data_IF_652103013111
#
_entry.id   IF_652103013111
#
_cell.length_a   1.000
_cell.length_b   1.000
_cell.length_c   1.000
_cell.angle_alpha   90.00
_cell.angle_beta   90.00
_cell.angle_gamma   90.00
#
_symmetry.space_group_name_H-M   'P 1'
#
loop_
_entity.id
_entity.type
_entity.pdbx_description
1 polymer ?
#
# COMPACT_ATOMS: atom_id res chain seq x y z
N UNK A 1 -2.50 -21.28 -25.36
CA UNK A 1 -2.70 -20.91 -23.47
C UNK A 1 -1.69 -19.12 -22.67
N UNK A 2 -2.72 -18.29 -22.68
CA UNK A 2 -2.12 -17.36 -22.09
C UNK A 2 -1.78 -17.80 -20.51
N UNK A 3 -1.28 -17.54 -20.26
CA UNK A 3 -0.75 -17.87 -18.53
C UNK A 3 -0.89 -16.40 -17.60
N UNK A 4 -1.64 -17.32 -16.52
CA UNK A 4 -2.54 -16.40 -15.49
C UNK A 4 -1.43 -15.49 -15.10
N UNK A 5 -1.58 -14.38 -14.89
CA UNK A 5 -0.59 -13.66 -13.63
C UNK A 5 -0.77 -14.19 -12.68
N UNK A 6 0.15 -14.13 -12.11
CA UNK A 6 0.22 -14.42 -10.36
C UNK A 6 0.00 -13.08 -9.24
N UNK A 7 -0.75 -13.03 -8.62
CA UNK A 7 -0.86 -12.36 -7.29
C UNK A 7 0.09 -10.92 -7.36
N UNK A 8 1.48 -11.49 -7.44
CA UNK A 8 2.85 -10.73 -7.05
C UNK A 8 2.85 -9.69 -8.59
N UNK A 9 2.41 -10.30 -9.72
CA UNK A 9 2.77 -9.71 -11.21
C UNK A 9 1.60 -8.36 -11.57
N UNK A 10 0.66 -9.39 -10.72
CA UNK A 10 -0.60 -8.28 -10.71
C UNK A 10 -0.49 -7.04 -9.77
N UNK A 11 0.23 -7.03 -8.65
CA UNK A 11 0.45 -6.44 -7.64
C UNK A 11 1.23 -5.04 -8.27
N UNK A 12 2.37 -5.91 -9.26
CA UNK A 12 3.62 -5.23 -9.56
C UNK A 12 3.13 -4.41 -10.66
N UNK A 13 2.40 -5.36 -11.70
CA UNK A 13 1.30 -4.36 -12.67
C UNK A 13 0.21 -2.69 -12.53
N UNK A 14 0.05 -3.17 -11.54
CA UNK A 14 -0.82 -2.06 -10.95
C UNK A 14 0.18 -0.83 -10.25
N UNK A 15 0.71 -1.36 -9.84
CA UNK A 15 1.95 -0.17 -8.59
C UNK A 15 2.46 0.59 -10.00
N UNK A 16 3.13 -0.06 -11.43
CA UNK A 16 3.54 0.53 -12.16
C UNK A 16 2.87 1.68 -13.04
N UNK A 17 1.82 0.78 -13.11
CA UNK A 17 0.47 1.61 -13.71
C UNK A 17 0.46 3.10 -13.49
N UNK A 18 0.40 2.81 -12.04
CA UNK A 18 0.04 4.03 -11.14
C UNK A 18 1.49 5.15 -11.23
N UNK A 19 2.23 4.73 -11.30
CA UNK A 19 3.45 5.79 -11.16
C UNK A 19 3.68 6.02 -12.84
N UNK A 20 3.63 5.21 -14.05
CA UNK A 20 3.71 5.87 -15.29
C UNK A 20 2.61 6.58 -15.68
N UNK A 21 0.98 6.40 -15.23
CA UNK A 21 0.08 7.22 -15.81
C UNK A 21 0.14 8.34 -15.33
N UNK A 22 0.18 8.15 -13.55
CA UNK A 22 -0.69 9.30 -12.86
C UNK A 22 0.56 10.00 -11.66
N UNK A 23 1.63 9.65 -11.94
CA UNK A 23 3.15 10.40 -11.21
C UNK A 23 3.63 10.21 -10.12
N UNK A 24 2.42 9.10 -9.30
CA UNK A 24 2.91 8.14 -7.97
C UNK A 24 4.96 8.47 -7.75
N UNK A 25 5.12 8.76 -6.46
CA UNK A 25 5.94 8.80 -5.76
C UNK A 25 6.01 7.13 -4.67
N UNK A 26 6.76 6.31 -4.72
CA UNK A 26 6.86 5.25 -3.90
C UNK A 26 7.66 5.86 -3.05
N UNK A 27 7.29 5.38 -1.23
CA UNK A 27 8.25 6.01 -0.30
C UNK A 27 7.96 4.73 0.79
N UNK A 28 9.08 4.85 1.38
CA UNK A 28 9.60 3.69 2.66
C UNK A 28 10.92 2.71 2.51
N UNK A 29 10.62 2.11 3.40
CA UNK A 29 12.03 1.02 3.64
C UNK A 29 12.13 -0.08 2.44
N UNK A 30 13.25 -0.41 2.22
CA UNK A 30 13.59 -1.24 0.73
C UNK A 30 12.73 -0.73 -0.60
N UNK A 31 12.24 0.64 -0.16
CA UNK A 31 11.93 1.43 -2.29
C UNK A 31 12.57 1.43 -2.79
N UNK A 32 13.78 1.29 -2.95
CA UNK A 32 14.71 1.58 -3.82
C UNK A 32 15.58 0.23 -4.06
N UNK A 33 15.91 -0.64 -2.90
CA UNK A 33 16.47 -1.66 -3.49
C UNK A 33 15.63 -3.31 -4.18
N UNK A 34 14.83 -3.19 -4.15
CA UNK A 34 14.12 -4.25 -4.57
C UNK A 34 14.13 -5.21 -2.96
N UNK A 35 13.87 -6.12 -3.06
CA UNK A 35 14.04 -7.29 -1.80
C UNK A 35 12.95 -8.49 -1.63
N UNK A 36 12.80 -8.40 -0.34
CA UNK A 36 11.84 -9.49 -0.41
C UNK A 36 10.30 -9.11 -0.57
N UNK A 37 9.16 -10.01 0.10
CA UNK A 37 8.04 -9.16 0.20
C UNK A 37 7.51 -8.38 -0.76
N UNK A 38 6.94 -7.19 0.10
CA UNK A 38 6.50 -6.23 -0.92
C UNK A 38 7.28 -5.00 -1.51
N UNK A 39 8.38 -5.08 -1.12
CA UNK A 39 9.55 -4.22 -2.57
C UNK A 39 9.59 -5.11 -3.46
N UNK A 40 9.91 -6.39 -3.46
CA UNK A 40 9.65 -7.42 -4.28
C UNK A 40 8.36 -7.36 -5.71
N UNK A 41 7.57 -6.35 -5.80
CA UNK A 41 6.66 -6.04 -6.32
C UNK A 41 6.63 -4.68 -6.83
N UNK A 42 8.15 -3.73 -6.43
CA UNK A 42 8.22 -2.64 -7.03
C UNK A 42 9.57 -3.29 -8.45
N UNK A 43 8.53 -2.84 -9.75
CA UNK A 43 9.29 -2.70 -10.60
C UNK A 43 11.04 -1.89 -10.56
N UNK A 44 11.99 -2.28 -11.60
CA UNK A 44 13.26 -2.16 -10.90
C UNK A 44 13.28 -0.50 -12.07
N UNK A 45 12.39 -0.57 -12.81
CA UNK A 45 12.72 0.97 -13.86
C UNK A 45 11.77 2.20 -13.26
N UNK A 46 11.30 1.60 -12.16
CA UNK A 46 10.77 2.75 -11.41
C UNK A 46 11.57 3.08 -9.98
N UNK A 47 13.14 2.63 -10.34
CA UNK A 47 14.05 3.11 -8.80
C UNK A 47 13.71 4.69 -9.18
N UNK A 48 13.38 5.36 -9.94
CA UNK A 48 13.74 6.68 -10.08
C UNK A 48 12.66 7.30 -9.21
N UNK A 49 11.47 6.97 -9.37
CA UNK A 49 10.30 7.44 -8.63
C UNK A 49 10.27 7.16 -7.08
N UNK A 50 11.53 5.87 -6.40
CA UNK A 50 11.10 5.99 -5.18
C UNK A 50 11.96 6.74 -4.27
N UNK A 51 11.61 6.72 -3.24
CA UNK A 51 12.55 7.35 -1.73
C UNK A 51 12.70 6.66 -0.94
N UNK A 52 13.79 6.30 -0.90
CA UNK A 52 14.54 4.98 0.72
C UNK A 52 14.27 5.69 1.74
N UNK A 53 13.90 5.61 2.35
CA UNK A 53 13.55 5.95 3.94
C UNK A 53 14.05 4.41 4.84
N UNK A 54 14.22 5.29 6.40
CA UNK A 54 14.77 4.70 7.01
C UNK A 54 13.40 4.02 7.97
N UNK A 55 13.57 3.07 9.08
CA UNK A 55 12.38 2.22 9.79
C UNK A 55 12.07 3.45 10.65
N UNK A 56 10.88 3.84 10.00
CA UNK A 56 10.31 5.03 11.25
C UNK A 56 8.58 5.30 10.85
N UNK A 57 7.96 3.93 11.14
CA UNK A 57 6.91 4.14 10.28
C UNK A 57 5.57 5.32 10.33
N UNK A 58 5.88 5.80 11.83
CA UNK A 58 4.58 6.69 12.37
C UNK A 58 5.52 8.03 11.36
N UNK A 59 6.69 8.27 11.23
CA UNK A 59 6.70 9.37 10.68
C UNK A 59 6.88 9.14 9.22
N UNK A 60 6.88 8.07 8.26
CA UNK A 60 6.83 7.82 7.24
C UNK A 60 5.59 8.37 6.66
N UNK A 61 4.13 7.74 7.78
CA UNK A 61 2.97 7.97 7.70
C UNK A 61 2.92 9.56 7.70
N UNK A 62 3.55 10.76 8.25
CA UNK A 62 3.31 12.22 8.49
C UNK A 62 3.68 12.84 7.35
N UNK A 63 5.32 12.01 7.18
CA UNK A 63 5.81 12.64 5.65
C UNK A 63 4.71 11.95 4.42
N UNK A 64 4.18 11.05 4.30
CA UNK A 64 3.32 10.92 3.24
C UNK A 64 2.10 11.98 3.33
N UNK A 65 1.41 12.03 4.02
CA UNK A 65 0.28 13.25 4.40
C UNK A 65 1.36 14.71 4.27
N UNK A 66 2.07 14.92 4.45
CA UNK A 66 2.69 15.96 3.95
C UNK A 66 3.09 16.35 2.54
N UNK A 67 3.71 15.25 1.83
CA UNK A 67 3.78 14.95 0.60
C UNK A 67 2.56 15.32 0.04
N UNK A 68 1.55 14.48 -0.08
CA UNK A 68 0.35 14.61 -0.80
C UNK A 68 -0.50 16.03 -0.70
N UNK A 69 -0.16 16.60 0.20
CA UNK A 69 -0.75 17.80 0.73
C UNK A 69 0.05 19.15 -0.11
N UNK A 70 0.77 18.84 -0.45
CA UNK A 70 1.99 19.65 -1.10
C UNK A 70 1.66 19.38 -2.73
N UNK A 71 0.75 18.28 -3.06
CA UNK A 71 0.55 18.29 -3.97
C UNK A 71 0.86 16.74 -4.80
N UNK A 72 1.78 16.28 -3.90
CA UNK A 72 2.63 14.62 -4.58
C UNK A 72 1.21 13.70 -4.73
N UNK A 73 1.45 12.83 -5.34
CA UNK A 73 0.78 11.83 -5.61
C UNK A 73 1.47 10.02 -4.56
N UNK A 74 0.93 9.83 -3.83
CA UNK A 74 2.03 8.78 -2.95
C UNK A 74 1.89 7.66 -2.70
N UNK A 75 2.60 6.74 -2.80
CA UNK A 75 2.68 5.15 -2.39
C UNK A 75 3.30 4.99 -1.02
N UNK A 76 2.95 4.94 -0.05
CA UNK A 76 3.71 4.56 0.89
C UNK A 76 3.57 3.30 1.63
N UNK A 77 4.94 2.31 1.61
CA UNK A 77 4.35 1.42 1.50
C UNK A 77 5.29 0.69 3.05
N UNK A 78 4.71 -0.07 3.68
CA UNK A 78 4.91 -0.69 4.72
C UNK A 78 5.15 -2.21 4.74
N UNK A 79 6.40 -2.91 4.54
CA UNK A 79 6.13 -4.42 4.73
C UNK A 79 5.78 -5.34 5.49
N UNK A 80 5.29 -4.41 6.31
CA UNK A 80 4.79 -5.37 8.16
C UNK A 80 3.85 -4.58 8.51
N UNK A 81 2.78 -5.35 8.21
CA UNK A 81 1.56 -4.42 8.98
C UNK A 81 1.34 -4.06 10.45
N UNK A 82 2.27 -4.99 11.05
CA UNK A 82 2.44 -5.13 12.87
C UNK A 82 3.22 -3.94 13.13
N UNK A 83 4.02 -3.38 12.03
CA UNK A 83 4.74 -2.22 12.35
C UNK A 83 4.64 -1.03 12.00
N UNK A 84 3.13 -1.09 10.89
CA UNK A 84 2.62 -0.04 10.72
C UNK A 84 1.57 0.85 11.82
N UNK A 85 1.47 0.03 12.37
CA UNK A 85 0.60 0.24 13.91
C UNK A 85 0.94 1.26 14.32
N UNK A 86 2.83 1.83 14.44
CA UNK A 86 3.08 2.59 15.39
C UNK A 86 2.60 4.26 14.34
N UNK A 87 2.43 3.73 12.77
CA UNK A 87 1.67 4.93 12.39
C UNK A 87 0.15 5.52 12.63
N UNK A 88 -0.56 4.92 13.20
CA UNK A 88 -2.08 4.57 12.83
C UNK A 88 -2.18 5.94 13.53
N UNK A 89 -1.36 6.50 14.82
CA UNK A 89 -1.64 8.37 14.68
C UNK A 89 -1.97 9.01 13.65
N UNK A 90 -1.03 9.12 12.76
CA UNK A 90 -0.61 9.72 11.98
C UNK A 90 -1.93 9.59 10.88
N UNK A 91 -2.47 8.05 11.15
CA UNK A 91 -3.37 7.85 9.99
C UNK A 91 -4.80 8.40 10.59
N UNK A 92 -4.87 7.49 11.30
CA UNK A 92 -6.27 7.80 12.35
C UNK A 92 -6.86 9.15 12.80
N UNK A 93 -5.86 10.39 13.17
CA UNK A 93 -6.09 11.53 13.75
C UNK A 93 -6.20 12.82 12.71
N UNK A 94 -5.41 12.04 12.07
CA UNK A 94 -4.57 13.18 10.74
C UNK A 94 -5.39 12.95 9.68
N UNK A 95 -4.60 12.10 8.91
CA UNK A 95 -4.97 11.36 7.23
C UNK A 95 -6.68 10.61 7.21
N UNK A 96 -7.08 10.47 8.24
CA UNK A 96 -8.67 9.87 8.24
C UNK A 96 -9.62 10.96 8.65
N UNK A 97 -9.13 12.23 9.60
CA UNK A 97 -9.80 13.26 9.47
C UNK A 97 -9.57 14.56 8.53
N UNK A 98 -8.27 14.42 7.72
CA UNK A 98 -8.22 15.69 6.48
C UNK A 98 -9.24 16.34 6.37
N UNK A 99 -10.05 15.22 5.68
CA UNK A 99 -11.53 15.29 4.60
C UNK A 99 -12.10 16.60 5.55
N UNK A 100 -12.54 16.39 6.87
CA UNK A 100 -13.92 16.69 8.00
C UNK A 100 -12.70 18.10 8.23
N UNK A 101 -11.78 18.20 8.54
CA UNK A 101 -10.53 19.18 8.96
C UNK A 101 -10.75 20.23 8.43
N UNK A 102 -10.31 20.22 7.02
CA UNK A 102 -10.43 21.32 5.95
C UNK A 102 -11.48 21.24 5.08
N UNK A 103 -13.17 21.17 5.70
CA UNK A 103 -14.27 20.95 4.84
C UNK A 103 -14.13 21.08 3.46
N UNK A 104 -13.48 19.52 3.41
CA UNK A 104 -13.62 18.89 2.35
C UNK A 104 -12.31 19.83 1.14
N UNK A 105 -11.61 21.23 1.80
CA UNK A 105 -10.19 21.46 0.73
C UNK A 105 -9.26 20.90 0.53
N UNK A 106 -9.06 19.98 0.75
CA UNK A 106 -7.66 18.97 0.65
C UNK A 106 -8.27 17.52 0.95
N UNK A 107 -7.97 16.87 -0.71
CA UNK A 107 -8.07 15.39 -0.59
C UNK A 107 -6.69 14.58 -1.56
N UNK A 108 -5.72 14.75 -0.55
CA UNK A 108 -4.35 14.37 -1.70
C UNK A 108 -4.66 12.60 -1.68
N UNK A 109 -3.97 12.26 -3.15
CA UNK A 109 -4.15 10.72 -3.60
C UNK A 109 -2.56 10.10 -2.36
N UNK A 110 -3.19 9.22 -2.38
CA UNK A 110 -2.18 8.78 -1.09
C UNK A 110 -2.49 7.27 -0.94
N UNK A 111 -2.01 6.30 -1.05
CA UNK A 111 -2.41 4.56 -1.15
C UNK A 111 -1.14 4.25 0.11
N UNK A 112 -2.25 4.03 0.96
CA UNK A 112 -1.18 3.24 2.47
C UNK A 112 -1.00 1.66 1.87
N UNK A 113 0.17 1.28 1.36
CA UNK A 113 0.68 -0.37 1.35
C UNK A 113 0.95 -1.42 2.11
N UNK A 114 0.16 -2.10 2.89
CA UNK A 114 0.91 -2.62 4.01
C UNK A 114 0.54 -4.28 3.99
N UNK A 115 1.78 -5.03 4.18
CA UNK A 115 2.06 -6.02 4.28
C UNK A 115 1.56 -6.92 5.43
N UNK A 116 0.54 -8.22 5.22
CA UNK A 116 0.91 -9.42 5.74
C UNK A 116 1.62 -10.38 5.45
N UNK A 117 2.61 -10.35 6.52
CA UNK A 117 3.49 -11.56 6.22
C UNK A 117 2.59 -13.57 6.42
N UNK A 118 3.29 -13.84 5.55
CA UNK A 118 3.57 -15.29 5.23
C UNK A 118 3.66 -16.03 6.41
N UNK A 119 3.25 -17.46 7.02
CA UNK A 119 4.03 -18.32 8.03
C UNK A 119 4.88 -19.31 7.58
N UNK A 120 4.22 -19.25 5.79
CA UNK A 120 5.55 -20.64 5.13
C UNK A 120 6.04 -19.96 3.79
N UNK A 121 6.85 -19.99 3.39
CA UNK A 121 7.80 -21.12 3.82
C UNK A 121 9.10 -20.64 5.35
N UNK A 122 8.88 -19.44 5.41
CA UNK A 122 9.28 -18.78 6.72
C UNK A 122 8.46 -18.34 7.58
N UNK A 123 8.27 -18.98 8.47
CA UNK A 123 7.15 -18.00 10.00
C UNK A 123 8.23 -16.90 10.30
N UNK A 124 7.75 -15.89 10.38
CA UNK A 124 8.86 -14.77 11.15
C UNK A 124 8.58 -14.46 12.83
N UNK A 125 7.22 -15.53 12.62
CA UNK A 125 6.24 -14.91 14.24
C UNK A 125 5.46 -14.04 14.33
N UNK A 126 4.78 -14.08 15.71
CA UNK A 126 3.71 -13.37 15.92
C UNK A 126 3.99 -11.45 15.73
N UNK A 127 5.03 -11.16 15.22
CA UNK A 127 5.03 -9.58 15.34
C UNK A 127 5.68 -9.42 13.76
N UNK A 128 5.42 -10.45 13.02
CA UNK A 128 5.33 -10.39 11.92
C UNK A 128 4.33 -10.75 10.93
N UNK A 129 2.70 -11.37 11.25
CA UNK A 129 1.82 -12.11 10.67
C UNK A 129 0.57 -11.82 10.99
N UNK A 130 0.51 -10.53 11.61
CA UNK A 130 -0.85 -9.91 12.01
C UNK A 130 -1.15 -9.54 11.06
N UNK A 131 -3.08 -9.43 10.76
CA UNK A 131 -3.63 -9.06 10.43
C UNK A 131 -4.62 -7.92 11.35
N UNK A 132 -4.70 -6.62 10.95
CA UNK A 132 -5.57 -5.56 11.69
C UNK A 132 -6.57 -5.54 10.71
N UNK A 133 -6.57 -5.57 9.57
CA UNK A 133 -7.84 -5.06 8.66
C UNK A 133 -9.19 -4.99 8.88
N UNK A 134 -9.76 -6.20 9.84
CA UNK A 134 -11.00 -5.98 10.63
C UNK A 134 -11.24 -4.94 11.42
N UNK A 135 -10.14 -4.16 12.25
CA UNK A 135 -9.94 -3.09 13.42
C UNK A 135 -9.62 -2.11 12.39
N UNK A 136 -9.20 -1.73 11.23
CA UNK A 136 -8.73 -0.53 11.06
C UNK A 136 -10.18 -0.59 10.12
N UNK A 137 -11.18 -1.11 9.74
CA UNK A 137 -12.12 -0.90 8.79
C UNK A 137 -13.07 -0.51 9.89
N UNK A 138 -13.36 -0.82 10.59
CA UNK A 138 -13.93 -0.13 11.96
C UNK A 138 -13.55 1.30 12.83
N UNK A 139 -12.32 1.50 12.50
CA UNK A 139 -11.50 2.81 13.25
C UNK A 139 -12.18 4.04 11.93
N UNK A 140 -11.68 3.47 10.80
CA UNK A 140 -11.43 4.52 9.66
C UNK A 140 -12.84 4.95 9.14
N UNK A 141 -13.23 6.06 8.88
CA UNK A 141 -14.25 6.60 8.59
C UNK A 141 -14.01 7.33 7.36
N UNK A 142 -13.14 7.98 6.41
CA UNK A 142 -12.79 8.61 5.24
C UNK A 142 -11.79 7.87 4.40
N UNK A 143 -11.06 7.00 4.90
CA UNK A 143 -10.11 6.14 4.37
C UNK A 143 -10.47 4.74 3.93
N UNK A 144 -10.84 4.73 2.56
CA UNK A 144 -10.82 3.27 2.28
C UNK A 144 -10.19 2.06 2.48
N UNK A 145 -10.62 0.94 3.28
CA UNK A 145 -9.80 0.10 3.27
C UNK A 145 -10.08 -1.21 2.43
N UNK A 146 -9.37 -1.30 1.72
CA UNK A 146 -8.51 -2.69 0.76
C UNK A 146 -7.80 -3.59 1.07
N UNK A 147 -8.94 -5.10 1.31
CA UNK A 147 -7.99 -5.88 1.47
C UNK A 147 -7.79 -7.00 0.18
N UNK A 148 -6.83 -7.20 -0.57
CA UNK A 148 -6.47 -8.03 -1.59
C UNK A 148 -6.46 -9.58 -0.81
N UNK A 149 -7.63 -10.25 -0.35
CA UNK A 149 -7.69 -11.55 -0.58
C UNK A 149 -7.47 -12.73 -1.66
N UNK A 150 -7.25 -13.90 -1.28
CA UNK A 150 -6.78 -14.78 -2.14
C UNK A 150 -7.82 -14.75 -3.69
N UNK A 151 -8.88 -14.88 -3.77
CA UNK A 151 -9.52 -14.18 -4.93
C UNK A 151 -10.64 -13.19 -5.26
N UNK A 152 -9.50 -12.22 -4.96
CA UNK A 152 -9.74 -11.06 -4.78
C UNK A 152 -8.25 -10.40 -6.51
N UNK A 153 -9.23 -10.08 -7.33
CA UNK A 153 -8.00 -9.65 -8.65
C UNK A 153 -7.33 -7.95 -7.92
N UNK A 154 -6.03 -8.38 -7.61
CA UNK A 154 -5.40 -6.70 -7.63
C UNK A 154 -5.93 -5.31 -8.84
N UNK A 155 -5.93 -6.12 -9.77
CA UNK A 155 -6.81 -5.30 -10.99
C UNK A 155 -7.76 -3.97 -10.43
N UNK A 156 -9.06 -4.81 -10.11
CA UNK A 156 -10.16 -4.34 -9.96
C UNK A 156 -10.13 -3.30 -8.43
N UNK A 157 -9.38 -3.63 -7.99
CA UNK A 157 -8.84 -2.71 -6.39
C UNK A 157 -8.12 -1.39 -6.77
N UNK A 158 -7.14 -1.47 -7.80
CA UNK A 158 -5.98 -0.29 -8.40
C UNK A 158 -7.14 0.35 -9.18
N UNK A 159 -7.85 -0.25 -10.09
CA UNK A 159 -8.75 0.26 -10.79
C UNK A 159 -10.01 0.90 -10.16
N UNK A 160 -9.97 1.10 -9.19
CA UNK A 160 -11.21 1.78 -8.11
C UNK A 160 -10.53 2.42 -7.72
N UNK A 161 -9.22 2.62 -7.08
CA UNK A 161 -8.57 3.30 -6.29
C UNK A 161 -7.77 4.75 -7.55
N UNK A 162 -7.45 3.91 -8.98
CA UNK A 162 -7.08 4.90 -9.92
C UNK A 162 -8.16 5.79 -10.29
N UNK A 163 -9.39 5.55 -10.16
CA UNK A 163 -10.62 6.17 -10.52
C UNK A 163 -10.79 7.48 -9.17
N UNK A 164 -11.36 6.70 -8.29
CA UNK A 164 -11.88 7.28 -6.83
C UNK A 164 -10.62 8.34 -6.30
N UNK A 165 -9.66 8.28 -6.58
CA UNK A 165 -8.47 8.79 -5.87
C UNK A 165 -8.84 9.18 -4.80
N UNK A 166 -8.17 10.50 -3.79
CA UNK A 166 -8.27 10.25 -1.96
C UNK A 166 -7.32 9.42 -1.87
N UNK A 167 -7.25 9.12 -0.39
CA UNK A 167 -6.81 8.47 0.27
C UNK A 167 -7.11 6.92 0.48
N UNK A 168 -6.43 5.85 0.63
CA UNK A 168 -6.53 4.47 0.34
C UNK A 168 -5.50 3.86 1.56
N UNK A 169 -5.88 2.46 1.85
CA UNK A 169 -5.35 1.71 2.88
C UNK A 169 -5.54 0.07 1.83
N UNK A 170 -4.44 0.04 1.46
CA UNK A 170 -4.22 -1.72 0.63
C UNK A 170 -3.37 -2.79 1.29
N UNK A 171 -4.17 -3.85 1.65
CA UNK A 171 -3.81 -4.74 2.66
C UNK A 171 -3.66 -6.07 1.39
N UNK A 172 -2.09 -6.34 1.48
CA UNK A 172 -1.88 -7.36 0.80
C UNK A 172 -1.20 -8.98 1.46
N UNK A 173 -1.41 -9.94 1.17
CA UNK A 173 -0.73 -10.66 1.83
C UNK A 173 0.05 -11.47 1.00
N UNK A 174 1.23 -11.85 1.91
CA UNK A 174 2.08 -12.52 0.94
C UNK A 174 2.08 -14.33 0.85
N UNK A 175 1.53 -14.67 1.61
CA UNK A 175 0.94 -16.12 1.05
C UNK A 175 0.53 -16.53 -0.15
N UNK A 176 0.07 -15.15 -0.55
CA UNK A 176 -1.05 -15.36 -1.58
C UNK A 176 0.02 -15.04 -3.35
N UNK A 177 1.12 -14.49 -2.98
CA UNK A 177 2.35 -13.96 -4.21
C UNK A 177 2.36 -14.64 -5.36
N UNK A 178 2.59 -16.19 -5.13
CA UNK A 178 2.64 -16.92 -6.15
C UNK A 178 1.28 -17.32 -6.80
N UNK A 179 0.09 -17.22 -6.11
CA UNK A 179 -1.04 -18.09 -6.78
C UNK A 179 -1.23 -17.11 -7.92
N UNK A 180 -2.15 -17.86 -8.95
CA UNK A 180 -2.64 -17.07 -10.23
C UNK A 180 -3.83 -16.61 -10.40
N UNK A 181 -3.70 -15.61 -9.99
CA UNK A 181 -5.41 -15.01 -9.54
C UNK A 181 -5.98 -13.98 -10.64
N UNK A 182 -5.33 -13.51 -11.82
CA UNK A 182 -5.37 -12.52 -13.02
C UNK A 182 -5.12 -13.98 -14.23
N UNK A 183 -6.26 -13.57 -15.15
CA UNK A 183 -6.25 -14.92 -16.60
C UNK A 183 -7.20 -14.69 -16.64
N UNK A 184 -7.39 -13.69 -17.58
CA UNK A 184 -7.71 -13.76 -19.51
C UNK A 184 -7.38 -12.93 -20.40
#
# INVERSE_FOLDING_TARGET
FKMGLTYKQCLTNCTTRLVEQKGYLIIGQGAQDGGHGMCATIDKKLKGSCIELPVFEETQTGIALGMGLAGENIISIYPRFDFFISGLSQLINHSDKLKVMSHGKFSPNIIFRVGVGAKVPLDAGPQHTNNYTKQLKEILTSIKVHEIGKLVDPHEVFDEIYEAGGIHLVVEHYEFYGDIVCGN
#
